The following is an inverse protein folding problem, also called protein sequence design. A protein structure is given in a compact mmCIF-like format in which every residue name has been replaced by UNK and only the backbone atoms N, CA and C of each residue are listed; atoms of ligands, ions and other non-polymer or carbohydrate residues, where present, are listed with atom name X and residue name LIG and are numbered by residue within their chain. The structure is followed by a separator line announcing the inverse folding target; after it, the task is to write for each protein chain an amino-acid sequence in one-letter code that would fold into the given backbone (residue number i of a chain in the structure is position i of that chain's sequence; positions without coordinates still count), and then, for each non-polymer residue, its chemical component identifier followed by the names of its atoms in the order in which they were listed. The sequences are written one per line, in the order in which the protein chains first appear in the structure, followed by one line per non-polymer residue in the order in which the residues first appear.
data_IF_620690921714
#
_entry.id   IF_620690921714
#
_cell.length_a   1.000
_cell.length_b   1.000
_cell.length_c   1.000
_cell.angle_alpha   90.00
_cell.angle_beta   90.00
_cell.angle_gamma   90.00
#
_symmetry.space_group_name_H-M   'P 1'
#
loop_
_entity.id
_entity.type
_entity.pdbx_description
1 polymer ?
#
# COMPACT_ATOMS: atom_id res chain seq x y z
N UNK A 1 19.40 13.88 -6.15
CA UNK A 1 20.54 14.80 -5.66
C UNK A 1 21.56 13.55 -5.02
N UNK A 2 23.02 13.90 -5.74
CA UNK A 2 23.70 12.40 -6.38
C UNK A 2 24.36 12.03 -4.62
N UNK A 3 23.88 10.89 -4.81
CA UNK A 3 25.05 9.83 -3.78
C UNK A 3 26.21 9.73 -4.31
N UNK A 4 27.18 10.08 -3.49
CA UNK A 4 28.58 9.75 -4.09
C UNK A 4 29.08 8.41 -3.81
N UNK A 5 29.49 7.36 -4.40
CA UNK A 5 29.94 6.08 -4.44
C UNK A 5 30.47 5.96 -2.76
N UNK A 6 30.91 6.21 -1.83
CA UNK A 6 31.48 5.95 -1.04
C UNK A 6 30.70 6.80 0.15
N UNK A 7 29.81 5.55 1.00
CA UNK A 7 30.13 4.94 2.69
C UNK A 7 28.38 4.22 3.02
N UNK A 8 28.56 3.01 2.02
CA UNK A 8 27.83 2.09 3.05
C UNK A 8 28.20 0.86 2.47
N UNK A 9 29.41 0.35 3.11
CA UNK A 9 29.95 -1.01 3.30
C UNK A 9 29.72 -1.77 4.08
N UNK A 10 29.73 -0.91 5.44
CA UNK A 10 29.81 -1.92 6.67
C UNK A 10 28.62 -1.84 7.29
N UNK A 11 27.40 -1.41 6.75
CA UNK A 11 26.40 -1.50 7.58
C UNK A 11 25.46 -2.52 7.42
N UNK A 12 25.17 -3.45 8.81
CA UNK A 12 24.30 -4.52 8.78
C UNK A 12 23.32 -4.36 8.44
N UNK A 13 22.72 -5.30 7.63
CA UNK A 13 20.79 -4.97 7.38
C UNK A 13 20.20 -5.07 8.34
N UNK A 14 20.72 -5.40 9.79
CA UNK A 14 19.77 -5.20 10.50
C UNK A 14 19.93 -3.46 11.27
N UNK A 15 21.02 -3.06 10.98
CA UNK A 15 20.95 -1.33 11.39
C UNK A 15 20.08 -0.16 10.24
N UNK A 16 19.68 -0.96 8.75
CA UNK A 16 19.29 -0.10 7.67
C UNK A 16 17.57 0.59 8.69
N UNK A 17 17.67 2.02 8.48
CA UNK A 17 16.35 2.89 8.87
C UNK A 17 16.09 2.81 7.45
N UNK A 18 14.69 2.43 7.02
CA UNK A 18 14.01 2.61 5.49
C UNK A 18 12.87 3.94 5.89
N UNK A 19 13.07 4.73 4.72
CA UNK A 19 12.28 6.01 5.03
C UNK A 19 11.53 5.99 3.44
N UNK A 20 10.57 6.48 3.36
CA UNK A 20 9.14 6.06 2.29
C UNK A 20 8.31 6.97 2.22
N UNK A 21 7.51 7.48 1.56
CA UNK A 21 6.37 7.96 1.58
C UNK A 21 4.98 7.63 2.02
N UNK A 22 4.64 5.76 1.95
CA UNK A 22 3.83 5.04 2.19
C UNK A 22 4.94 4.30 3.50
N UNK A 23 4.26 4.30 4.80
CA UNK A 23 4.76 3.81 5.91
C UNK A 23 4.50 2.30 5.45
N UNK A 24 3.35 1.55 5.04
CA UNK A 24 3.27 -0.05 4.20
C UNK A 24 4.25 -0.51 3.56
N UNK A 25 4.67 0.48 2.55
CA UNK A 25 6.12 0.23 2.27
C UNK A 25 7.07 0.14 2.68
N UNK A 26 7.26 0.72 3.26
CA UNK A 26 8.61 0.91 4.99
C UNK A 26 8.57 -0.31 5.53
N UNK A 27 7.44 -0.84 6.16
CA UNK A 27 7.33 -1.96 6.68
C UNK A 27 7.46 -3.14 6.12
N UNK A 28 7.39 -3.35 4.52
CA UNK A 28 7.49 -4.63 3.58
C UNK A 28 8.59 -4.55 3.67
N UNK A 29 9.32 -3.40 3.40
CA UNK A 29 10.98 -3.23 2.81
C UNK A 29 11.86 -3.81 3.93
N UNK A 30 11.21 -3.38 5.31
CA UNK A 30 11.76 -3.47 7.05
C UNK A 30 11.85 -4.63 7.34
N UNK A 31 10.53 -5.22 6.50
CA UNK A 31 10.99 -7.21 6.70
C UNK A 31 11.23 -7.75 5.71
N UNK A 32 11.46 -7.62 4.77
CA UNK A 32 12.15 -8.38 3.68
C UNK A 32 13.89 -8.13 4.21
N UNK A 33 14.62 -7.14 4.59
CA UNK A 33 15.76 -6.82 5.27
C UNK A 33 15.91 -7.83 6.12
N UNK A 34 14.62 -7.89 7.51
CA UNK A 34 14.46 -8.36 8.77
C UNK A 34 14.80 -10.29 8.02
N UNK A 35 14.71 -10.48 6.61
CA UNK A 35 14.29 -12.27 6.60
C UNK A 35 15.57 -12.17 5.40
N UNK A 36 16.71 -11.48 5.30
CA UNK A 36 17.61 -11.26 4.41
C UNK A 36 18.09 -10.89 2.99
N UNK A 37 16.75 -10.43 2.99
CA UNK A 37 17.06 -9.34 1.93
C UNK A 37 16.90 -7.44 1.86
N UNK A 38 18.28 -7.38 2.15
CA UNK A 38 18.08 -5.77 2.29
C UNK A 38 18.25 -4.85 1.04
N UNK A 39 17.02 -3.95 0.87
CA UNK A 39 17.28 -2.84 0.09
C UNK A 39 18.61 -1.91 0.28
N UNK A 40 19.89 -1.88 -0.47
CA UNK A 40 21.07 -1.11 0.05
C UNK A 40 20.91 0.32 -0.76
N UNK A 41 20.51 0.31 -1.98
CA UNK A 41 20.71 1.46 -2.59
C UNK A 41 19.43 1.49 -3.87
N UNK A 42 19.14 2.75 -3.93
CA UNK A 42 18.12 2.90 -5.49
C UNK A 42 18.20 4.02 -5.75
N UNK A 43 18.37 3.95 -6.83
CA UNK A 43 18.46 5.37 -7.67
C UNK A 43 17.46 5.34 -9.13
N UNK A 44 17.19 6.25 -10.00
CA UNK A 44 15.92 6.10 -11.49
C UNK A 44 16.63 5.07 -12.32
N UNK A 45 16.93 4.15 -12.49
CA UNK A 45 17.20 2.71 -13.30
C UNK A 45 17.88 1.62 -12.16
N UNK A 46 18.30 1.74 -11.34
CA UNK A 46 17.96 0.09 -10.20
C UNK A 46 17.71 0.26 -8.84
N UNK A 47 17.64 -0.83 -8.58
CA UNK A 47 18.10 -1.08 -6.94
C UNK A 47 18.88 -2.48 -6.84
N UNK A 48 19.56 -2.05 -5.55
CA UNK A 48 20.91 -3.19 -5.14
C UNK A 48 20.26 -3.44 -4.01
N UNK A 49 20.15 -4.74 -3.96
CA UNK A 49 19.34 -5.53 -2.65
C UNK A 49 20.85 -6.77 -2.47
N UNK A 50 21.06 -6.56 -0.95
CA UNK A 50 21.78 -7.06 -0.16
C UNK A 50 21.00 -9.24 0.50
N UNK A 51 21.30 -9.95 -0.98
CA UNK A 51 20.44 -11.20 -0.82
C UNK A 51 21.35 -11.91 0.26
N UNK A 52 20.94 -12.92 0.84
CA UNK A 52 21.62 -14.08 1.92
C UNK A 52 21.18 -15.07 1.88
N UNK A 53 21.45 -15.92 1.43
CA UNK A 53 21.44 -17.74 1.21
C UNK A 53 21.43 -18.26 2.28
N UNK A 54 20.66 -18.70 2.53
CA UNK A 54 20.58 -19.69 4.12
C UNK A 54 20.52 -21.07 3.72
N UNK A 55 20.19 -21.65 2.44
CA UNK A 55 20.73 -23.06 2.26
C UNK A 55 21.91 -23.99 2.09
N UNK A 56 22.98 -23.46 2.25
CA UNK A 56 24.36 -23.64 3.21
C UNK A 56 24.77 -23.85 3.95
N UNK A 57 25.71 -24.95 3.95
CA UNK A 57 26.08 -25.06 5.78
C UNK A 57 26.99 -23.78 6.24
N UNK A 58 27.44 -22.70 5.54
CA UNK A 58 27.63 -21.29 5.81
C UNK A 58 26.89 -20.63 4.67
N UNK A 59 25.89 -19.08 5.47
CA UNK A 59 25.17 -18.69 5.15
C UNK A 59 26.18 -17.65 4.09
N UNK A 60 25.41 -17.55 1.96
CA UNK A 60 26.32 -16.38 1.17
C UNK A 60 25.56 -15.12 1.57
N UNK A 61 26.75 -14.11 1.88
CA UNK A 61 25.56 -13.02 1.17
C UNK A 61 26.16 -12.22 0.11
N UNK A 62 25.79 -11.93 -1.04
CA UNK A 62 26.06 -10.98 -2.08
C UNK A 62 24.82 -9.65 -2.58
N UNK A 63 25.35 -8.78 -2.86
CA UNK A 63 24.68 -7.71 -3.50
C UNK A 63 24.60 -7.38 -4.57
N UNK A 64 23.24 -7.89 -5.38
CA UNK A 64 22.43 -8.26 -5.84
C UNK A 64 22.14 -7.06 -6.58
N UNK A 65 22.31 -6.39 -8.12
CA UNK A 65 21.96 -5.23 -9.01
C UNK A 65 20.51 -5.84 -9.65
N UNK A 66 19.36 -5.13 -9.81
CA UNK A 66 18.21 -4.90 -10.58
C UNK A 66 18.12 -3.99 -11.41
N UNK A 67 18.32 -3.71 -12.43
CA UNK A 67 18.33 -2.43 -13.63
C UNK A 67 16.35 -2.63 -13.48
N UNK A 68 15.83 -1.14 -13.33
CA UNK A 68 14.32 -0.75 -13.27
C UNK A 68 14.44 -0.14 -14.94
N UNK A 69 13.39 -1.12 -15.07
CA UNK A 69 13.14 -0.75 -16.78
C UNK A 69 12.19 -0.02 -16.88
N UNK A 70 10.54 0.02 -15.87
CA UNK A 70 10.03 0.49 -16.02
C UNK A 70 8.80 0.87 -14.58
N UNK A 71 8.31 1.85 -14.13
CA UNK A 71 7.90 2.11 -13.04
C UNK A 71 6.39 2.50 -13.44
N UNK A 72 5.33 1.56 -12.91
CA UNK A 72 3.61 2.13 -13.60
C UNK A 72 3.17 2.53 -11.82
N UNK A 73 3.43 3.67 -11.69
CA UNK A 73 2.96 4.41 -10.38
C UNK A 73 1.68 3.77 -9.72
N UNK A 74 1.29 3.90 -8.39
CA UNK A 74 0.20 4.10 -7.79
C UNK A 74 -0.73 4.97 -7.94
N UNK A 75 -2.15 4.74 -8.21
CA UNK A 75 -3.01 5.58 -8.63
C UNK A 75 -4.11 5.29 -7.00
N UNK A 76 -4.56 5.87 -6.90
CA UNK A 76 -6.28 5.27 -6.39
C UNK A 76 -7.11 5.00 -7.31
N UNK A 77 -7.40 5.28 -8.55
CA UNK A 77 -7.89 4.92 -9.51
C UNK A 77 -7.34 3.26 -9.92
N UNK A 78 -6.22 2.89 -9.98
CA UNK A 78 -5.85 1.42 -10.35
C UNK A 78 -5.97 0.52 -9.33
N UNK A 79 -5.72 1.51 -8.09
CA UNK A 79 -5.28 0.30 -6.94
C UNK A 79 -4.33 -0.53 -6.50
N UNK A 80 -3.16 -0.78 -7.39
CA UNK A 80 -1.94 -1.12 -7.68
C UNK A 80 -0.93 -0.29 -8.40
N UNK A 81 0.30 -0.92 -8.28
CA UNK A 81 1.89 -0.74 -8.68
C UNK A 81 2.32 -1.98 -9.55
N UNK A 82 3.16 -1.71 -10.16
CA UNK A 82 3.86 -2.16 -11.03
C UNK A 82 5.75 -1.94 -11.22
N UNK A 83 6.01 -2.51 -11.02
CA UNK A 83 7.76 -2.38 -11.13
C UNK A 83 8.11 -3.48 -12.26
N UNK A 84 8.85 -2.37 -13.34
CA UNK A 84 9.49 -3.83 -14.62
C UNK A 84 10.87 -4.18 -13.88
N UNK A 85 11.35 -5.38 -13.72
CA UNK A 85 13.23 -5.23 -13.72
C UNK A 85 13.63 -6.02 -14.49
N UNK A 86 14.57 -5.93 -14.88
CA UNK A 86 15.94 -6.80 -15.85
C UNK A 86 16.52 -7.18 -14.45
N UNK A 87 16.72 -8.38 -14.33
CA UNK A 87 16.64 -9.08 -12.89
C UNK A 87 18.43 -9.97 -13.28
N UNK A 88 19.07 -10.56 -12.35
CA UNK A 88 20.02 -11.26 -12.73
C UNK A 88 19.90 -12.26 -13.56
N UNK A 89 20.45 -12.51 -14.56
CA UNK A 89 20.32 -13.47 -15.49
C UNK A 89 19.88 -12.60 -17.40
N UNK A 90 19.13 -11.82 -17.02
CA UNK A 90 19.21 -10.83 -17.89
C UNK A 90 17.73 -10.84 -18.23
N UNK A 91 16.57 -12.01 -17.17
CA UNK A 91 15.40 -11.93 -17.56
C UNK A 91 14.48 -10.67 -17.63
N UNK A 92 13.70 -10.38 -17.70
CA UNK A 92 12.66 -9.49 -17.78
C UNK A 92 11.10 -9.69 -16.57
N UNK A 93 10.85 -9.10 -15.60
CA UNK A 93 10.22 -9.51 -14.39
C UNK A 93 9.39 -8.62 -14.07
N UNK A 94 7.98 -8.41 -14.46
CA UNK A 94 7.49 -7.48 -13.82
C UNK A 94 7.05 -8.18 -12.40
N UNK A 95 7.17 -7.10 -11.11
CA UNK A 95 6.50 -7.56 -10.09
C UNK A 95 5.20 -6.41 -9.77
N UNK A 96 4.20 -6.81 -9.77
CA UNK A 96 3.04 -6.07 -9.12
C UNK A 96 2.41 -6.14 -7.93
N UNK A 97 2.07 -5.12 -7.47
CA UNK A 97 1.34 -5.35 -5.85
C UNK A 97 -0.09 -4.69 -5.93
N UNK A 98 -1.30 -4.71 -5.56
CA UNK A 98 -2.55 -4.11 -5.67
C UNK A 98 -3.45 -4.70 -4.41
N UNK A 99 -4.79 -4.27 -4.20
CA UNK A 99 -5.73 -4.69 -3.50
C UNK A 99 -6.11 -5.89 -4.11
N UNK A 100 -6.74 -6.73 -3.87
CA UNK A 100 -7.48 -8.32 -4.19
C UNK A 100 -8.19 -7.55 -5.44
N UNK A 101 -8.82 -7.00 -5.45
CA UNK A 101 -10.52 -6.25 -6.70
C UNK A 101 -9.62 -6.27 -7.84
N UNK A 102 -8.87 -5.74 -8.04
CA UNK A 102 -7.67 -5.18 -8.81
C UNK A 102 -6.66 -6.29 -8.86
N UNK A 103 -5.95 -7.04 -8.40
CA UNK A 103 -5.35 -7.56 -8.61
C UNK A 103 -5.51 -9.25 -9.18
N UNK A 104 -7.06 -9.76 -8.55
CA UNK A 104 -7.46 -11.40 -8.81
C UNK A 104 -7.58 -11.37 -10.42
N UNK A 105 -8.53 -10.04 -11.27
CA UNK A 105 -8.91 -10.52 -12.49
C UNK A 105 -7.54 -10.71 -13.68
N UNK A 106 -5.88 -9.66 -13.09
CA UNK A 106 -4.87 -9.71 -14.03
C UNK A 106 -4.27 -11.38 -13.78
N UNK A 107 -4.43 -12.46 -12.43
CA UNK A 107 -3.62 -13.95 -12.44
C UNK A 107 -4.19 -14.66 -13.63
N UNK A 108 -3.13 -15.54 -13.79
CA UNK A 108 -3.26 -16.80 -14.54
C UNK A 108 -3.67 -17.56 -14.18
N UNK A 109 -4.54 -18.51 -14.30
CA UNK A 109 -5.01 -19.99 -13.88
C UNK A 109 -3.93 -21.16 -13.75
N UNK A 110 -2.75 -20.54 -14.72
CA UNK A 110 -1.24 -21.10 -14.19
C UNK A 110 -0.53 -21.33 -12.26
N UNK A 111 -1.24 -20.49 -11.64
CA UNK A 111 -1.44 -20.51 -10.02
C UNK A 111 -1.88 -22.07 -9.75
N UNK A 112 -1.86 -23.27 -9.07
CA UNK A 112 -2.38 -24.06 -8.35
C UNK A 112 -3.47 -23.32 -7.64
N UNK A 113 -4.89 -23.40 -8.24
CA UNK A 113 -6.06 -23.45 -7.92
C UNK A 113 -6.23 -23.39 -6.18
N UNK A 114 -5.71 -24.25 -5.30
CA UNK A 114 -5.10 -24.37 -3.93
C UNK A 114 -4.77 -23.25 -3.33
N UNK A 115 -3.21 -22.88 -4.53
CA UNK A 115 -3.15 -21.79 -3.77
C UNK A 115 -3.49 -20.35 -3.95
N UNK A 116 -4.49 -20.06 -4.75
CA UNK A 116 -5.23 -18.89 -5.11
C UNK A 116 -6.56 -19.08 -4.35
N UNK A 117 -6.80 -20.62 -3.85
CA UNK A 117 -7.64 -19.61 -3.11
C UNK A 117 -7.41 -19.89 -1.50
N UNK A 118 -6.28 -20.35 -1.11
CA UNK A 118 -5.69 -20.31 0.22
C UNK A 118 -5.32 -19.08 0.32
N UNK A 119 -4.87 -18.50 -0.86
CA UNK A 119 -4.08 -16.63 -0.80
C UNK A 119 -5.62 -15.68 -0.54
N UNK A 120 -6.72 -16.27 -1.16
CA UNK A 120 -8.16 -15.80 -0.83
C UNK A 120 -8.94 -15.54 0.50
N UNK A 121 -8.85 -16.71 0.69
CA UNK A 121 -9.06 -17.24 2.63
C UNK A 121 -8.37 -16.33 3.51
N UNK A 122 -6.86 -16.95 3.29
CA UNK A 122 -6.27 -15.88 4.22
C UNK A 122 -5.99 -14.27 3.74
N UNK A 123 -6.43 -13.61 2.81
CA UNK A 123 -6.84 -11.67 2.75
C UNK A 123 -8.19 -12.07 3.52
N UNK A 124 -8.83 -12.75 3.27
CA UNK A 124 -10.48 -11.88 3.84
C UNK A 124 -10.14 -12.51 5.56
N UNK A 125 -9.14 -13.44 6.25
CA UNK A 125 -9.23 -13.47 7.50
C UNK A 125 -8.12 -12.09 8.02
N UNK A 126 -7.36 -11.55 7.12
CA UNK A 126 -6.27 -10.70 7.52
C UNK A 126 -7.41 -9.58 7.73
N UNK A 127 -7.71 -9.20 6.50
CA UNK A 127 -8.88 -7.94 6.47
C UNK A 127 -9.98 -8.06 7.26
N UNK A 128 -10.75 -8.97 8.19
CA UNK A 128 -11.46 -9.28 8.86
C UNK A 128 -10.60 -9.20 10.96
N UNK A 129 -9.63 -8.98 10.33
CA UNK A 129 -8.92 -8.60 11.67
C UNK A 129 -8.20 -7.17 11.65
N UNK A 130 -8.52 -6.32 10.69
CA UNK A 130 -8.05 -5.31 11.05
C UNK A 130 -6.89 -4.74 10.04
N UNK A 131 -5.94 -5.74 9.50
CA UNK A 131 -4.55 -5.89 8.61
C UNK A 131 -4.87 -4.83 7.56
N UNK A 132 -4.04 -4.24 7.32
CA UNK A 132 -4.19 -3.62 5.30
C UNK A 132 -3.61 -4.84 4.68
N UNK A 133 -3.95 -5.36 3.63
CA UNK A 133 -3.99 -6.43 3.04
C UNK A 133 -3.63 -6.23 1.35
N UNK A 134 -2.50 -6.58 0.52
CA UNK A 134 -1.99 -6.59 -0.39
C UNK A 134 -1.96 -8.11 -1.50
N UNK A 135 -2.47 -8.23 -2.41
CA UNK A 135 -1.84 -8.94 -3.00
C UNK A 135 -0.66 -8.71 -3.96
N UNK A 136 0.19 -9.58 -4.18
CA UNK A 136 1.55 -9.58 -5.26
C UNK A 136 1.54 -10.88 -6.37
N UNK A 137 1.77 -10.41 -7.21
CA UNK A 137 1.80 -11.65 -8.54
C UNK A 137 3.08 -10.69 -9.06
N UNK A 138 3.59 -11.75 -10.00
CA UNK A 138 4.72 -11.48 -10.92
C UNK A 138 4.33 -11.89 -12.69
N UNK A 139 5.25 -11.42 -13.48
CA UNK A 139 4.64 -11.92 -14.91
C UNK A 139 6.81 -11.93 -15.63
N UNK A 140 7.00 -12.99 -16.27
CA UNK A 140 7.95 -12.62 -17.00
C UNK A 140 7.88 -11.96 -18.32
N UNK A 141 8.04 -10.75 -18.81
CA UNK A 141 8.20 -10.28 -20.03
C UNK A 141 9.01 -10.34 -20.83
N UNK A 142 8.50 -10.48 -21.97
CA UNK A 142 9.39 -10.81 -23.23
C UNK A 142 9.72 -9.39 -23.52
N UNK A 143 11.22 -9.42 -24.43
CA UNK A 143 12.07 -8.39 -24.81
C UNK A 143 11.29 -7.36 -26.25
N UNK A 144 10.44 -8.19 -27.04
CA UNK A 144 9.43 -7.61 -27.71
C UNK A 144 7.98 -6.62 -26.94
N UNK A 145 8.04 -7.52 -25.60
CA UNK A 145 6.26 -6.29 -25.46
C UNK A 145 7.19 -5.26 -24.47
N UNK A 146 8.58 -5.84 -23.98
CA UNK A 146 9.51 -3.80 -23.55
C UNK A 146 9.04 -3.26 -24.81
N UNK A 147 9.95 -3.14 -26.56
CA UNK A 147 9.79 -2.13 -27.15
C UNK A 147 8.57 -1.94 -27.11
N UNK A 148 7.45 -2.66 -27.25
CA UNK A 148 6.13 -2.14 -27.67
C UNK A 148 5.63 -1.19 -26.62
N UNK A 149 5.65 -1.26 -25.54
CA UNK A 149 5.34 -0.71 -24.59
C UNK A 149 5.93 0.70 -24.50
N UNK A 150 7.22 0.53 -24.16
CA UNK A 150 7.97 1.98 -24.52
C UNK A 150 8.06 2.73 -25.92
N UNK A 151 7.08 2.12 -27.01
CA UNK A 151 6.98 3.04 -27.87
C UNK A 151 5.54 3.46 -27.91
N UNK A 152 4.68 2.77 -26.94
CA UNK A 152 3.49 3.54 -26.53
C UNK A 152 3.46 4.29 -25.75
N UNK A 153 4.31 4.09 -24.56
CA UNK A 153 4.92 5.55 -23.61
C UNK A 153 5.18 6.53 -24.70
N UNK A 154 6.29 6.48 -25.29
CA UNK A 154 6.42 7.69 -26.25
C UNK A 154 5.74 8.42 -26.94
N UNK A 155 4.65 7.76 -27.77
CA UNK A 155 3.31 7.81 -28.15
C UNK A 155 2.64 8.41 -26.75
N UNK A 156 1.88 8.34 -26.00
CA UNK A 156 1.52 8.62 -24.73
C UNK A 156 2.30 10.04 -24.31
N UNK A 157 3.77 10.38 -24.58
CA UNK A 157 4.06 11.72 -23.82
C UNK A 157 4.07 12.83 -25.42
N UNK A 158 3.95 12.00 -26.53
CA UNK A 158 3.37 13.18 -27.39
C UNK A 158 2.25 13.80 -27.96
N UNK A 159 1.39 12.98 -27.02
CA UNK A 159 -0.25 13.08 -27.44
C UNK A 159 -0.89 14.51 -26.59
N UNK A 160 -2.17 14.91 -26.98
CA UNK A 160 -3.02 15.63 -25.79
C UNK A 160 -2.99 15.25 -24.45
N UNK A 161 -3.02 16.23 -23.44
CA UNK A 161 -3.38 15.24 -21.84
C UNK A 161 -4.31 14.69 -22.11
N UNK A 162 -5.89 14.57 -22.57
CA UNK A 162 -6.60 14.05 -22.44
C UNK A 162 -6.63 12.20 -22.65
N UNK A 163 -5.93 11.94 -23.86
CA UNK A 163 -5.78 11.12 -24.55
C UNK A 163 -4.35 10.42 -24.49
N UNK A 164 -3.97 11.15 -23.03
CA UNK A 164 -2.19 10.67 -23.16
C UNK A 164 -3.07 9.65 -21.84
N UNK A 165 -4.04 10.16 -20.91
CA UNK A 165 -4.05 8.98 -19.49
C UNK A 165 -4.90 7.66 -20.02
N UNK A 166 -5.52 7.68 -21.12
CA UNK A 166 -5.97 6.73 -21.74
C UNK A 166 -5.27 5.93 -22.53
N UNK A 167 -4.30 6.20 -23.54
CA UNK A 167 -2.70 5.30 -24.03
C UNK A 167 -2.09 5.01 -22.58
N UNK A 168 -1.77 5.97 -22.00
CA UNK A 168 -1.46 5.04 -20.58
C UNK A 168 -2.05 3.82 -19.97
N UNK A 169 -2.57 3.82 -19.77
CA UNK A 169 -4.14 2.53 -19.07
C UNK A 169 -3.77 1.84 -20.19
N UNK A 170 -3.74 1.87 -21.29
CA UNK A 170 -3.91 0.62 -22.17
C UNK A 170 -2.53 0.25 -22.46
N UNK A 171 -1.39 0.79 -22.66
CA UNK A 171 0.04 0.69 -22.02
C UNK A 171 0.24 -0.43 -20.98
N UNK A 172 -0.01 0.14 -19.74
CA UNK A 172 0.08 -0.42 -18.63
C UNK A 172 -0.95 -1.70 -18.69
N UNK A 173 -2.03 -1.85 -19.21
CA UNK A 173 -3.02 -3.44 -19.58
C UNK A 173 -1.98 -4.24 -20.38
N UNK A 174 -1.10 -4.10 -21.21
CA UNK A 174 -0.31 -5.41 -21.81
C UNK A 174 0.55 -5.77 -21.27
N UNK A 175 1.21 -5.33 -20.00
CA UNK A 175 1.76 -5.54 -19.32
C UNK A 175 1.50 -6.70 -18.18
N UNK A 176 0.53 -5.54 -17.24
CA UNK A 176 -0.12 -6.01 -15.92
C UNK A 176 -1.71 -6.87 -16.98
N UNK A 177 -1.17 -8.08 -17.61
CA UNK A 177 -1.80 -9.51 -17.87
C UNK A 177 -0.91 -10.56 -16.90
N UNK A 178 -1.95 -11.40 -17.22
CA UNK A 178 -1.18 -12.70 -17.12
C UNK A 178 -0.25 -13.23 -16.03
N UNK A 179 -0.07 -12.39 -14.54
CA UNK A 179 0.24 -12.64 -13.64
C UNK A 179 0.24 -13.83 -12.63
N UNK A 180 1.39 -14.44 -12.18
CA UNK A 180 1.24 -16.04 -11.88
C UNK A 180 1.74 -15.22 -10.06
N UNK A 181 -0.01 -15.68 -9.27
CA UNK A 181 0.31 -14.96 -7.89
C UNK A 181 1.32 -15.57 -6.92
N UNK A 182 2.04 -14.38 -6.28
CA UNK A 182 3.44 -14.98 -5.38
C UNK A 182 3.06 -15.18 -4.04
N UNK A 183 2.01 -14.07 -3.38
CA UNK A 183 0.98 -14.79 -2.21
C UNK A 183 0.27 -12.92 -1.43
N UNK A 184 0.38 -13.06 -0.29
CA UNK A 184 -0.37 -12.14 0.46
C UNK A 184 0.90 -11.43 1.18
N UNK A 185 0.01 -9.86 1.30
CA UNK A 185 1.02 -8.91 2.48
C UNK A 185 -0.05 -9.03 3.64
N UNK A 186 -0.05 -8.88 4.81
CA UNK A 186 -0.39 -8.22 5.83
C UNK A 186 0.28 -6.95 6.29
N UNK A 187 -0.12 -5.76 6.43
CA UNK A 187 0.67 -4.53 7.74
C UNK A 187 -0.38 -4.14 8.81
N UNK A 188 -0.52 -4.65 9.53
CA UNK A 188 -0.54 -3.70 10.92
C UNK A 188 -0.84 -2.34 11.06
N UNK A 189 -1.46 -1.48 11.22
CA UNK A 189 -1.25 -0.42 11.34
C UNK A 189 -1.91 0.27 12.85
N UNK A 190 -0.32 -0.22 13.52
CA UNK A 190 -0.32 -0.08 15.23
C UNK A 190 0.06 1.13 15.10
N UNK A 191 -1.17 1.27 16.33
CA UNK A 191 -0.95 2.59 16.89
C UNK A 191 0.97 3.05 17.71
N UNK A 192 1.21 4.18 17.57
CA UNK A 192 2.41 4.53 18.16
C UNK A 192 2.08 3.92 19.81
N UNK A 193 3.60 4.06 20.16
CA UNK A 193 3.38 3.70 21.56
C UNK A 193 3.04 5.15 22.18
N UNK A 194 1.97 4.73 23.57
CA UNK A 194 1.23 5.49 24.73
C UNK A 194 0.38 6.27 23.72
N UNK A 195 -0.05 6.12 22.63
CA UNK A 195 -1.42 6.58 21.64
C UNK A 195 -2.37 7.01 23.01
N UNK A 196 -2.97 5.24 22.95
CA UNK A 196 -4.21 5.31 24.07
C UNK A 196 -4.36 6.38 25.36
N UNK A 197 -3.37 6.11 26.10
CA UNK A 197 -2.97 6.49 27.38
C UNK A 197 -2.54 8.14 27.38
N UNK A 198 -2.21 8.45 25.88
CA UNK A 198 -1.83 10.30 25.80
C UNK A 198 -3.69 10.60 25.43
N UNK A 199 -4.17 10.06 24.32
CA UNK A 199 -5.60 10.47 24.21
C UNK A 199 -6.57 9.82 25.54
N UNK A 200 -6.49 9.19 26.48
CA UNK A 200 -6.67 9.40 27.64
C UNK A 200 -6.77 10.89 28.58
N UNK A 201 -5.51 10.95 28.53
CA UNK A 201 -5.10 11.65 29.28
C UNK A 201 -6.02 13.34 28.85
N UNK A 202 -6.10 13.79 27.43
CA UNK A 202 -6.44 14.47 27.14
C UNK A 202 -7.95 14.87 27.15
N UNK A 203 -8.47 13.57 26.92
CA UNK A 203 -10.08 13.03 27.11
C UNK A 203 -10.82 13.78 28.90
N UNK A 204 -9.55 13.00 29.99
CA UNK A 204 -9.88 13.29 31.34
C UNK A 204 -9.85 14.75 31.33
N UNK A 205 -8.82 15.20 30.74
CA UNK A 205 -9.00 17.00 30.99
C UNK A 205 -10.01 17.53 30.44
N UNK A 206 -10.58 16.58 29.94
CA UNK A 206 -12.24 18.09 28.98
C UNK A 206 -11.67 18.02 27.68
N UNK A 207 -10.65 17.53 27.30
CA UNK A 207 -10.55 17.95 25.29
C UNK A 207 -10.85 16.99 24.46
N UNK A 208 -11.66 17.95 23.95
CA UNK A 208 -12.45 16.87 22.78
C UNK A 208 -10.97 16.43 21.64
N UNK A 209 -10.82 15.06 21.35
CA UNK A 209 -10.16 14.57 20.47
C UNK A 209 -10.80 14.06 18.79
N UNK A 210 -10.82 14.87 17.84
CA UNK A 210 -11.08 14.39 16.43
C UNK A 210 -10.35 13.74 15.34
N UNK A 211 -10.69 13.01 15.10
CA UNK A 211 -9.61 11.94 13.87
C UNK A 211 -10.19 12.61 12.68
N UNK A 212 -9.18 13.37 12.13
CA UNK A 212 -9.65 13.73 10.73
C UNK A 212 -8.76 12.69 9.58
N UNK A 213 -9.40 11.66 8.63
CA UNK A 213 -8.58 10.96 7.63
C UNK A 213 -9.53 10.69 6.71
N UNK A 214 -8.32 10.19 5.36
CA UNK A 214 -8.93 9.77 4.29
C UNK A 214 -9.15 8.58 4.04
N UNK A 215 -8.49 7.41 5.13
CA UNK A 215 -8.65 5.82 5.46
C UNK A 215 -10.48 5.83 4.56
N UNK A 216 -10.81 4.30 5.13
CA UNK A 216 -12.23 3.52 4.52
C UNK A 216 -12.82 3.86 6.07
N UNK A 217 -13.82 3.89 5.71
CA UNK A 217 -14.73 3.87 7.09
C UNK A 217 -14.12 2.69 8.34
N UNK A 218 -14.17 2.04 7.32
CA UNK A 218 -13.61 0.52 8.49
C UNK A 218 -11.83 0.49 9.61
N UNK A 219 -11.47 0.85 8.48
CA UNK A 219 -9.98 1.39 9.15
C UNK A 219 -10.03 2.44 10.33
N UNK A 220 -11.00 3.81 10.22
CA UNK A 220 -10.91 4.93 11.15
C UNK A 220 -11.67 4.36 12.37
N UNK A 221 -12.71 3.62 11.98
CA UNK A 221 -13.13 2.88 13.63
C UNK A 221 -12.15 1.80 14.25
N UNK A 222 -11.56 1.20 13.67
CA UNK A 222 -10.67 0.30 14.60
C UNK A 222 -9.68 1.15 15.00
N UNK A 223 -9.20 2.00 14.16
CA UNK A 223 -8.23 2.83 15.34
C UNK A 223 -8.74 3.92 15.95
N UNK A 224 -10.15 4.28 15.82
CA UNK A 224 -10.78 4.78 16.89
C UNK A 224 -11.08 4.00 17.93
N UNK A 225 -10.84 2.75 17.95
CA UNK A 225 -11.33 1.58 19.36
C UNK A 225 -10.09 1.74 19.58
N UNK A 226 -9.28 0.78 19.02
CA UNK A 226 -8.05 0.56 19.69
C UNK A 226 -7.46 1.59 20.13
N UNK A 227 -7.76 2.74 20.01
CA UNK A 227 -6.73 4.03 20.77
C UNK A 227 -7.67 4.82 21.56
N UNK A 228 -8.22 3.83 22.25
CA UNK A 228 -9.58 4.21 23.48
C UNK A 228 -10.85 5.55 23.36
N UNK A 229 -10.78 5.98 21.69
CA UNK A 229 -11.36 7.10 21.95
C UNK A 229 -12.97 6.57 21.79
N UNK A 230 -12.88 5.51 21.20
CA UNK A 230 -14.53 4.51 21.14
C UNK A 230 -14.33 3.41 21.87
N UNK A 231 -15.19 3.62 23.47
CA UNK A 231 -15.35 2.75 24.07
C UNK A 231 -16.51 1.12 23.74
N UNK A 232 -16.35 0.55 24.21
CA UNK A 232 -17.36 -0.61 23.52
C UNK A 232 -18.85 -0.52 23.61
N UNK A 233 -19.04 0.31 24.76
CA UNK A 233 -20.75 1.03 25.15
C UNK A 233 -20.87 2.53 23.73
N UNK A 234 -19.73 2.76 23.13
CA UNK A 234 -19.66 3.63 22.10
C UNK A 234 -21.08 4.19 21.74
N UNK A 235 -21.80 4.28 21.44
CA UNK A 235 -22.72 4.62 20.25
C UNK A 235 -22.08 5.40 19.08
N UNK A 236 -22.22 4.53 18.00
CA UNK A 236 -21.39 4.91 16.21
C UNK A 236 -22.83 5.67 15.76
N UNK A 237 -22.44 6.72 15.33
CA UNK A 237 -23.51 7.10 14.25
C UNK A 237 -22.64 7.66 12.65
N UNK A 238 -23.21 7.08 12.01
CA UNK A 238 -22.74 7.40 10.73
C UNK A 238 -23.52 8.38 9.69
N UNK A 239 -23.15 9.40 9.37
CA UNK A 239 -23.76 10.43 8.53
C UNK A 239 -23.22 10.60 7.01
N UNK A 240 -23.93 10.12 6.21
CA UNK A 240 -23.56 10.18 4.81
C UNK A 240 -24.28 10.73 3.81
N UNK A 241 -23.92 11.66 2.95
CA UNK A 241 -24.77 11.88 1.30
C UNK A 241 -24.38 13.19 1.38
N UNK A 242 -24.91 13.97 0.18
CA UNK A 242 -24.89 15.32 0.10
C UNK A 242 -24.84 16.90 1.24
N UNK A 243 -24.52 17.32 0.52
CA UNK A 243 -24.72 18.66 1.79
C UNK A 243 -25.99 18.83 2.59
N UNK A 244 -27.37 19.10 2.09
CA UNK A 244 -28.45 19.26 2.48
C UNK A 244 -28.70 17.70 2.94
N UNK A 245 -28.44 16.40 2.75
CA UNK A 245 -28.55 16.00 3.97
C UNK A 245 -28.15 15.34 5.21
N UNK A 246 -26.63 15.47 4.54
CA UNK A 246 -25.90 15.64 5.71
C UNK A 246 -26.30 16.60 7.01
N UNK A 247 -26.49 17.62 6.76
CA UNK A 247 -27.36 19.11 7.77
C UNK A 247 -28.39 18.50 7.94
N UNK A 248 -29.34 17.89 7.28
CA UNK A 248 -30.66 17.31 8.35
C UNK A 248 -30.45 16.18 9.27
N UNK A 249 -29.19 15.27 8.50
CA UNK A 249 -28.92 14.25 10.11
C UNK A 249 -28.47 14.98 10.89
N UNK A 250 -27.11 15.48 11.10
CA UNK A 250 -26.72 16.83 12.26
C UNK A 250 -27.80 17.14 12.84
N UNK A 251 -28.38 18.06 12.20
CA UNK A 251 -30.01 18.69 12.85
C UNK A 251 -30.78 17.69 13.89
N UNK A 252 -30.80 16.68 13.28
CA UNK A 252 -31.67 15.74 13.84
C UNK A 252 -30.89 14.98 15.34
N UNK A 253 -29.69 14.94 14.92
CA UNK A 253 -28.60 14.12 15.73
C UNK A 253 -28.60 15.12 17.02
N UNK A 254 -28.40 16.73 16.59
CA UNK A 254 -27.94 17.79 17.70
C UNK A 254 -29.47 17.82 18.84
N UNK A 255 -31.02 18.00 17.72
CA UNK A 255 -31.84 17.89 18.50
C UNK A 255 -32.26 16.52 19.20
N UNK A 256 -31.69 15.63 19.24
CA UNK A 256 -31.79 13.81 20.02
C UNK A 256 -31.39 14.55 21.33
N UNK A 257 -29.65 14.69 20.72
CA UNK A 257 -28.82 14.67 22.20
C UNK A 257 -29.12 15.65 23.37
N UNK A 258 -29.61 16.90 22.59
CA UNK A 258 -29.56 17.99 23.31
C UNK A 258 -30.42 19.13 23.35
N UNK A 259 -31.71 18.16 22.87
CA UNK A 259 -33.43 18.72 22.90
C UNK A 259 -33.19 19.93 22.15
N UNK A 260 -34.42 19.90 21.92
CA UNK A 260 -34.86 20.40 20.36
C UNK A 260 -34.85 22.52 20.93
N UNK A 261 -34.35 22.89 22.14
CA UNK A 261 -33.90 23.96 22.24
C UNK A 261 -32.72 24.44 21.86
N UNK A 262 -31.51 23.39 21.76
CA UNK A 262 -30.23 23.45 21.53
C UNK A 262 -30.17 24.36 19.67
N UNK A 263 -30.99 23.24 18.61
CA UNK A 263 -30.68 23.75 17.42
C UNK A 263 -30.80 25.31 17.24
N UNK A 264 -31.81 26.04 17.89
CA UNK A 264 -31.85 27.59 17.87
C UNK A 264 -30.82 28.37 18.31
N UNK A 265 -29.88 27.88 18.90
CA UNK A 265 -28.62 28.36 19.29
C UNK A 265 -27.27 28.46 18.39
N UNK A 266 -27.08 27.61 17.29
CA UNK A 266 -25.96 27.39 16.46
C UNK A 266 -25.81 28.27 15.43
N UNK A 267 -26.80 29.16 14.90
CA UNK A 267 -26.84 30.27 13.85
C UNK A 267 -25.92 31.63 14.11
N UNK A 268 -24.77 31.92 13.66
CA UNK A 268 -24.44 33.47 13.51
C UNK A 268 -24.39 33.33 12.08
#
# INVERSE_FOLDING_TARGET
RNLSAGACKDVSAAELLYTGPSPDETALVTAAAANGFALMARDAEAVVVRETEYAASMPFTADVRYERLANLEFTSERCRMSTLYRVPGGQLVLYTKGADHVMLPLLVDKTPHDTLRKCYDHMQEFAGRGYRVMLAGTRVVEEEELEEFRDALEAASAGLVAARDEILQEAYATLERDLRCLGVTCVEDSLQDDVPETIRYFQDAGIRVWILTGDKMETALNVARTSGMLRPTTEVVTIEGEWNAVRRQVDALLTAVYGPDHAAAADP
#
